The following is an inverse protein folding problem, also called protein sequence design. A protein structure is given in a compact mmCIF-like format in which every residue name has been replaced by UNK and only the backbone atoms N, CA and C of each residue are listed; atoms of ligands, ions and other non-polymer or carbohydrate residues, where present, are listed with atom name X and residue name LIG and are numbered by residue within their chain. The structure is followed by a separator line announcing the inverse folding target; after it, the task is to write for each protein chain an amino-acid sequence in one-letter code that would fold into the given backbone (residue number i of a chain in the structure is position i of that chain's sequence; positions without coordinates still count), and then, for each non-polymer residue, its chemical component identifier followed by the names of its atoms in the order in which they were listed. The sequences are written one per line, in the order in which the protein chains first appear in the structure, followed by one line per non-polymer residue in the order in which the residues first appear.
data_IF_633471236308
#
_entry.id   IF_633471236308
#
_cell.length_a   1.000
_cell.length_b   1.000
_cell.length_c   1.000
_cell.angle_alpha   90.00
_cell.angle_beta   90.00
_cell.angle_gamma   90.00
#
_symmetry.space_group_name_H-M   'P 1'
#
loop_
_entity.id
_entity.type
_entity.pdbx_description
1 polymer ?
#
# COMPACT_ATOMS: atom_id res chain seq x y z
N UNK A 1 -8.54 -17.27 41.97
CA UNK A 1 -8.51 -16.09 40.89
C UNK A 1 -7.32 -16.07 40.07
N UNK A 2 -7.81 -16.57 38.68
CA UNK A 2 -7.26 -15.39 37.68
C UNK A 2 -8.40 -14.58 36.99
N UNK A 3 -8.33 -13.38 37.23
CA UNK A 3 -8.76 -12.28 36.34
C UNK A 3 -9.00 -13.06 35.39
N UNK A 4 -9.93 -12.55 34.66
CA UNK A 4 -10.71 -12.94 33.00
C UNK A 4 -11.07 -11.55 32.86
N UNK A 5 -11.01 -10.34 32.03
CA UNK A 5 -11.74 -9.41 31.53
C UNK A 5 -11.31 -9.31 29.96
N UNK A 6 -11.92 -9.89 29.51
CA UNK A 6 -12.32 -9.79 28.23
C UNK A 6 -13.73 -9.41 27.76
N UNK A 7 -14.22 -8.23 28.32
CA UNK A 7 -15.20 -7.80 28.45
C UNK A 7 -15.51 -7.26 26.66
N UNK A 8 -16.78 -7.09 26.38
CA UNK A 8 -17.17 -6.26 25.18
C UNK A 8 -16.71 -5.52 24.61
N UNK A 9 -16.34 -4.72 23.78
CA UNK A 9 -17.04 -3.44 22.76
C UNK A 9 -16.74 -3.71 21.40
N UNK A 10 -17.82 -3.86 20.76
CA UNK A 10 -18.51 -2.64 19.94
C UNK A 10 -17.22 -1.86 19.21
N UNK A 11 -17.26 -1.70 17.65
CA UNK A 11 -17.43 -0.57 17.02
C UNK A 11 -16.50 0.37 17.30
N UNK A 12 -15.31 0.42 17.57
CA UNK A 12 -14.05 1.03 17.80
C UNK A 12 -13.04 1.51 16.51
N UNK A 13 -12.57 2.60 16.03
CA UNK A 13 -11.68 2.77 15.23
C UNK A 13 -10.59 1.60 15.70
N UNK A 14 -9.98 0.20 14.98
CA UNK A 14 -8.97 -0.46 15.49
C UNK A 14 -7.83 0.16 15.56
N UNK A 15 -7.79 -0.29 17.50
CA UNK A 15 -6.46 0.75 18.03
C UNK A 15 -5.31 -0.53 17.67
N UNK A 16 -4.44 0.78 17.55
CA UNK A 16 -2.73 -0.02 16.99
C UNK A 16 -2.52 -1.40 17.89
N UNK A 17 -3.02 -1.34 19.18
CA UNK A 17 -3.11 -2.42 19.89
C UNK A 17 -3.53 -3.75 19.61
N UNK A 18 -4.73 -3.52 19.21
CA UNK A 18 -5.40 -4.70 18.52
C UNK A 18 -4.90 -5.34 17.13
N UNK A 19 -4.56 -3.93 16.35
CA UNK A 19 -4.06 -3.91 14.73
C UNK A 19 -2.30 -5.15 15.83
N UNK A 20 -1.58 -4.62 16.24
CA UNK A 20 -0.42 -5.71 16.52
C UNK A 20 -0.71 -6.63 17.01
N UNK A 21 -1.50 -7.22 18.15
CA UNK A 21 -2.23 -8.13 18.65
C UNK A 21 -2.86 -9.39 17.35
N UNK A 22 -3.46 -8.47 15.86
CA UNK A 22 -3.94 -9.20 15.50
C UNK A 22 -2.92 -9.63 13.98
N UNK A 23 -2.21 -8.31 13.86
CA UNK A 23 -0.79 -9.08 13.02
C UNK A 23 -0.35 -9.77 13.43
N UNK A 24 0.26 -10.03 15.08
CA UNK A 24 0.91 -11.04 15.76
C UNK A 24 0.30 -12.59 15.63
N UNK A 25 -1.09 -12.52 15.59
CA UNK A 25 -1.76 -14.04 15.33
C UNK A 25 -2.05 -13.99 13.64
N UNK A 26 -2.19 -13.11 12.67
CA UNK A 26 -2.47 -13.10 11.35
C UNK A 26 -0.80 -13.70 10.31
N UNK A 27 -1.64 -14.23 9.19
CA UNK A 27 -0.59 -14.88 8.13
C UNK A 27 -0.03 -13.49 7.77
N UNK A 28 1.15 -13.32 6.83
CA UNK A 28 2.40 -12.47 6.82
C UNK A 28 0.92 -12.02 5.27
N UNK A 29 0.34 -12.22 4.28
CA UNK A 29 -0.37 -11.81 3.72
C UNK A 29 -1.47 -10.91 4.65
N UNK A 30 -2.24 -11.20 5.50
CA UNK A 30 -3.45 -10.65 6.25
C UNK A 30 -2.76 -9.86 6.73
N UNK A 31 -1.29 -9.56 7.27
CA UNK A 31 -0.47 -8.33 7.66
C UNK A 31 -0.74 -7.47 7.14
N UNK A 32 -0.16 -7.88 5.92
CA UNK A 32 0.06 -6.73 4.50
C UNK A 32 -1.34 -6.37 4.24
N UNK A 33 -2.30 -6.87 3.98
CA UNK A 33 -3.76 -6.51 3.63
C UNK A 33 -4.46 -5.19 5.14
N UNK A 34 -3.99 -5.73 6.26
CA UNK A 34 -4.47 -4.67 7.33
C UNK A 34 -3.24 -3.92 6.91
N UNK A 35 -2.13 -3.60 6.91
CA UNK A 35 -1.36 -2.39 7.06
C UNK A 35 -1.82 -1.59 5.19
N UNK A 36 -1.72 -2.27 4.15
CA UNK A 36 -2.44 -1.52 3.17
C UNK A 36 -3.87 -0.62 3.17
N UNK A 37 -5.18 -0.84 4.25
CA UNK A 37 -5.83 -0.14 4.89
C UNK A 37 -5.88 0.94 5.18
N UNK A 38 -4.90 1.29 6.24
CA UNK A 38 -4.09 2.06 6.93
C UNK A 38 -3.42 2.69 5.91
N UNK A 39 -2.47 2.50 5.20
CA UNK A 39 -1.60 3.34 4.06
C UNK A 39 -2.67 3.91 2.99
N UNK A 40 -3.64 3.07 2.11
CA UNK A 40 -4.33 3.81 1.22
C UNK A 40 -4.87 5.29 1.40
N UNK A 41 -5.67 5.33 2.52
CA UNK A 41 -6.00 6.72 2.66
C UNK A 41 -4.89 7.82 2.87
N UNK A 42 -3.82 7.63 3.43
CA UNK A 42 -2.62 8.34 3.20
C UNK A 42 -2.10 8.40 1.88
N UNK A 43 -2.01 7.83 1.17
CA UNK A 43 -1.71 7.96 -0.72
C UNK A 43 -2.49 8.22 -1.34
N UNK A 44 -3.74 7.98 -1.09
CA UNK A 44 -4.94 8.76 -1.47
C UNK A 44 -4.80 10.69 -1.15
N UNK A 45 -4.52 10.84 -0.13
CA UNK A 45 -4.62 12.27 -0.20
C UNK A 45 -3.42 13.03 -0.56
N UNK A 46 -2.24 12.11 -0.91
CA UNK A 46 -1.30 12.46 -1.49
C UNK A 46 -1.33 12.64 -2.93
N UNK A 47 -2.12 11.16 -3.70
CA UNK A 47 -1.74 11.02 -5.05
C UNK A 47 -2.90 9.94 -5.37
N UNK A 48 -3.83 10.80 -5.73
CA UNK A 48 -5.39 9.85 -5.34
C UNK A 48 -5.30 9.35 -6.99
N UNK A 49 -4.60 9.78 -7.67
CA UNK A 49 -4.99 9.39 -9.33
C UNK A 49 -4.39 7.90 -9.78
N UNK A 50 -3.57 7.71 -8.87
CA UNK A 50 -2.16 6.04 -9.04
C UNK A 50 -2.33 5.49 -7.03
N UNK A 51 -2.81 6.59 -6.65
CA UNK A 51 -3.41 5.88 -5.72
C UNK A 51 -3.40 4.01 -4.93
N UNK A 52 -4.25 3.24 -6.36
CA UNK A 52 -4.07 1.98 -6.00
C UNK A 52 -3.03 1.44 -6.68
N UNK A 53 -2.35 1.60 -7.18
CA UNK A 53 -1.00 1.23 -8.01
C UNK A 53 0.17 1.63 -7.53
N UNK A 54 0.22 2.46 -6.76
CA UNK A 54 1.24 3.10 -6.05
C UNK A 54 1.35 2.33 -4.53
N UNK A 55 -0.12 2.36 -3.97
CA UNK A 55 -0.66 1.63 -2.76
C UNK A 55 0.04 -0.14 -2.64
N UNK A 56 -0.44 -0.54 -4.27
CA UNK A 56 0.00 -2.10 -4.75
C UNK A 56 1.63 -2.43 -4.47
N UNK A 57 1.91 -1.16 -5.43
CA UNK A 57 3.38 -1.24 -5.33
C UNK A 57 4.12 -1.43 -3.81
N UNK A 58 3.78 -0.53 -2.81
CA UNK A 58 4.32 -0.36 -2.18
C UNK A 58 4.10 -1.35 -0.84
N UNK A 59 3.09 -2.03 -1.06
CA UNK A 59 2.18 -3.33 -0.36
C UNK A 59 2.95 -4.18 -0.87
N UNK A 60 4.31 -4.81 -1.96
CA UNK A 60 4.88 -5.44 -1.93
C UNK A 60 6.08 -5.61 -1.49
N UNK A 61 6.22 -4.38 -0.90
CA UNK A 61 7.50 -4.12 0.32
C UNK A 61 7.88 -5.03 1.38
N UNK A 62 8.45 -5.13 2.55
CA UNK A 62 8.50 -5.82 4.04
C UNK A 62 7.23 -4.75 4.64
N UNK A 63 7.03 -5.59 5.92
CA UNK A 63 5.84 -5.07 6.57
C UNK A 63 6.60 -3.93 7.55
N UNK A 64 8.09 -3.86 8.18
CA UNK A 64 8.53 -3.06 8.80
C UNK A 64 8.55 -1.82 8.00
N UNK A 65 9.17 -1.51 6.78
CA UNK A 65 8.74 -0.93 5.64
C UNK A 65 8.01 -0.43 5.42
N UNK A 66 6.35 -0.56 5.15
CA UNK A 66 5.05 0.19 5.02
C UNK A 66 4.68 0.63 6.62
N UNK A 67 4.92 -0.50 7.77
CA UNK A 67 4.74 0.80 8.90
C UNK A 67 5.51 1.56 9.40
N UNK A 68 6.56 2.06 9.08
CA UNK A 68 7.46 3.15 9.00
C UNK A 68 6.84 4.34 7.70
N UNK A 69 6.49 4.08 6.90
CA UNK A 69 5.78 4.62 5.97
C UNK A 69 4.23 5.69 6.76
N UNK A 70 3.77 4.94 7.41
CA UNK A 70 2.51 5.13 8.40
C UNK A 70 2.78 6.31 8.88
N UNK A 71 3.53 6.16 9.88
CA UNK A 71 4.30 6.88 10.82
C UNK A 71 4.72 7.94 10.51
N UNK A 72 5.72 7.53 9.33
CA UNK A 72 6.63 8.77 8.83
C UNK A 72 5.94 9.07 7.43
N UNK A 73 5.05 10.44 7.42
CA UNK A 73 4.55 11.04 6.32
C UNK A 73 5.74 11.97 5.00
N UNK A 74 6.67 11.76 5.48
CA UNK A 74 7.69 12.63 4.61
C UNK A 74 8.32 11.27 3.58
N UNK A 75 8.12 10.12 4.74
CA UNK A 75 9.28 8.52 4.12
C UNK A 75 7.74 8.05 3.35
N UNK A 76 6.34 8.45 3.39
CA UNK A 76 5.69 8.04 2.45
C UNK A 76 5.74 8.63 1.11
N UNK A 77 5.73 9.78 1.04
CA UNK A 77 6.22 11.32 0.40
C UNK A 77 6.70 10.75 -0.72
N UNK A 78 8.20 10.71 -0.52
CA UNK A 78 9.64 10.32 -0.84
C UNK A 78 9.08 8.94 -1.66
N UNK A 79 8.82 7.88 -0.91
CA UNK A 79 7.98 6.60 -1.38
C UNK A 79 7.33 6.46 -2.79
N UNK A 80 6.24 7.33 -2.59
CA UNK A 80 5.10 7.45 -3.94
C UNK A 80 5.82 8.17 -4.78
N UNK A 81 6.73 9.41 -4.70
CA UNK A 81 7.41 9.66 -5.61
C UNK A 81 8.31 8.54 -6.10
N UNK A 82 9.29 8.35 -5.59
CA UNK A 82 9.69 6.63 -6.36
C UNK A 82 8.57 5.66 -7.34
N UNK A 83 8.06 5.22 -6.38
CA UNK A 83 6.64 4.12 -6.98
C UNK A 83 6.06 4.52 -8.32
N UNK A 84 5.96 6.13 -8.65
CA UNK A 84 5.10 6.61 -9.46
C UNK A 84 6.11 6.77 -10.67
N UNK A 85 7.60 7.19 -10.22
CA UNK A 85 8.97 7.47 -11.11
C UNK A 85 8.42 5.57 -12.13
N UNK A 86 8.66 4.49 -11.09
CA UNK A 86 8.64 3.26 -11.38
C UNK A 86 7.62 2.57 -12.41
N UNK A 87 6.34 3.16 -11.57
CA UNK A 87 5.40 3.32 -12.17
C UNK A 87 5.41 3.73 -13.36
N UNK A 88 5.66 5.04 -14.04
CA UNK A 88 5.92 5.55 -15.61
C UNK A 88 6.60 4.81 -16.44
N UNK A 89 8.05 3.99 -15.85
CA UNK A 89 8.89 3.03 -16.19
C UNK A 89 8.30 1.76 -16.63
N UNK A 90 7.22 0.89 -16.03
CA UNK A 90 6.49 -0.22 -15.87
C UNK A 90 5.21 0.19 -16.59
N UNK A 91 4.47 1.18 -16.59
CA UNK A 91 3.66 1.68 -17.24
C UNK A 91 3.62 2.25 -18.57
N UNK A 92 4.85 2.78 -18.93
CA UNK A 92 5.55 2.91 -20.17
C UNK A 92 5.39 1.49 -20.77
N UNK A 93 5.93 0.36 -20.29
CA UNK A 93 6.26 -0.99 -20.95
C UNK A 93 4.83 -1.73 -21.04
N UNK A 94 3.86 -1.04 -20.15
CA UNK A 94 2.45 -1.53 -20.76
C UNK A 94 1.58 -0.59 -21.66
N UNK A 95 2.03 0.17 -22.15
CA UNK A 95 1.39 1.00 -23.53
C UNK A 95 2.49 1.01 -24.47
N UNK A 96 3.49 0.20 -24.63
CA UNK A 96 4.85 0.07 -25.97
C UNK A 96 3.79 -1.38 -26.00
N UNK A 97 2.33 -1.24 -26.69
CA UNK A 97 1.24 -2.18 -27.48
C UNK A 97 1.06 -1.72 -28.87
N UNK A 98 0.77 0.02 -28.68
CA UNK A 98 -0.08 0.42 -29.85
C UNK A 98 0.62 1.26 -30.75
N UNK A 99 2.07 1.77 -30.66
CA UNK A 99 2.21 2.18 -31.53
C UNK A 99 3.45 1.98 -32.56
N UNK A 100 4.12 0.92 -32.54
CA UNK A 100 5.22 0.26 -33.33
C UNK A 100 4.45 -0.29 -34.83
N UNK A 101 3.43 0.27 -35.00
CA UNK A 101 2.50 -0.99 -36.31
C UNK A 101 2.56 0.21 -37.27
N UNK A 102 2.80 1.51 -37.12
CA UNK A 102 2.03 2.72 -38.03
C UNK A 102 3.70 2.92 -39.12
N UNK A 103 4.80 2.28 -38.83
CA UNK A 103 6.05 2.85 -39.67
C UNK A 103 5.86 1.99 -40.77
N UNK A 104 5.35 0.81 -41.40
CA UNK A 104 5.81 0.12 -42.13
C UNK A 104 4.93 0.09 -42.98
N UNK A 105 4.75 1.02 -44.23
CA UNK A 105 4.09 1.34 -45.43
C UNK A 105 4.53 2.61 -46.40
N UNK A 106 5.26 2.34 -47.30
CA UNK A 106 5.46 3.56 -48.12
C UNK A 106 7.18 4.16 -48.13
N UNK A 107 8.25 3.77 -48.83
CA UNK A 107 7.87 3.20 -50.54
C UNK A 107 9.61 1.96 -50.74
#
# INVERSE_FOLDING_TARGET
MPITPSDAQRTTPIPISALTTALASATPEKRMVMLGEQLYPLVERIEPEHVAKVTGMLLEMDQTEVLHLIESPDALKKKVAEAMQVLQEVGAASSVGDQLGSLALNE
#
